data_IF_510762753878
#
_entry.id   IF_510762753878
#
_cell.length_a   1.000
_cell.length_b   1.000
_cell.length_c   1.000
_cell.angle_alpha   90.00
_cell.angle_beta   90.00
_cell.angle_gamma   90.00
#
_symmetry.space_group_name_H-M   'P 1'
#
loop_
_entity.id
_entity.type
_entity.pdbx_description
1 polymer ?
#
# COMPACT_ATOMS: atom_id res chain seq x y z
N UNK A 1 30.15 2.48 -10.65
CA UNK A 1 29.00 1.69 -11.19
C UNK A 1 28.42 2.05 -9.33
N UNK A 2 27.31 2.56 -9.57
CA UNK A 2 26.37 3.18 -8.89
C UNK A 2 25.23 1.71 -8.42
N UNK A 3 26.14 0.94 -7.20
CA UNK A 3 25.35 -0.47 -6.64
C UNK A 3 23.60 0.47 -6.65
N UNK A 4 23.02 -0.08 -7.53
CA UNK A 4 21.47 1.07 -6.96
C UNK A 4 20.77 -0.68 -6.16
N UNK A 5 21.06 -1.50 -6.40
CA UNK A 5 20.78 -2.54 -5.43
C UNK A 5 21.58 -3.01 -4.42
N UNK A 6 21.30 -2.33 -3.60
CA UNK A 6 22.35 -2.31 -2.54
C UNK A 6 20.94 -3.55 -1.06
N UNK A 7 21.62 -4.21 -0.61
CA UNK A 7 20.58 -4.78 0.52
C UNK A 7 19.89 -3.99 1.04
N UNK A 8 20.16 -2.73 1.50
CA UNK A 8 19.29 -1.77 2.13
C UNK A 8 18.23 -0.83 0.95
N UNK A 9 18.45 -0.53 -0.35
CA UNK A 9 17.51 -0.51 -1.27
C UNK A 9 16.62 -1.76 -1.05
N UNK A 10 16.92 -2.58 -1.25
CA UNK A 10 15.96 -4.24 -0.82
C UNK A 10 15.35 -4.45 0.24
N UNK A 11 15.64 -3.70 1.51
CA UNK A 11 15.10 -3.71 2.58
C UNK A 11 14.21 -2.58 2.63
N UNK A 12 14.34 -1.61 2.11
CA UNK A 12 13.02 -0.43 1.87
C UNK A 12 12.15 -0.77 0.74
N UNK A 13 12.48 -1.73 -0.36
CA UNK A 13 11.22 -2.46 -1.06
C UNK A 13 10.18 -2.97 -0.83
N UNK A 14 10.75 -3.81 0.06
CA UNK A 14 10.27 -4.69 1.03
C UNK A 14 9.43 -4.29 2.03
N UNK A 15 9.75 -3.31 2.90
CA UNK A 15 9.22 -2.29 3.41
C UNK A 15 7.56 -1.59 2.73
N UNK A 16 8.03 -1.06 1.55
CA UNK A 16 6.79 -0.24 0.64
C UNK A 16 5.72 -1.38 0.70
N UNK A 17 6.39 -2.60 0.09
CA UNK A 17 5.61 -3.51 -0.48
C UNK A 17 4.93 -4.22 0.77
N UNK A 18 5.12 -4.47 1.56
CA UNK A 18 4.52 -4.92 3.02
C UNK A 18 3.89 -4.57 3.54
N UNK A 19 4.73 -3.06 4.18
CA UNK A 19 3.67 -2.16 5.28
C UNK A 19 1.86 -1.76 4.74
N UNK A 20 1.57 -1.66 3.40
CA UNK A 20 0.24 -1.26 2.94
C UNK A 20 -0.52 -2.50 3.03
N UNK A 21 0.21 -3.56 3.26
CA UNK A 21 -0.55 -5.52 3.49
C UNK A 21 -1.16 -5.42 5.14
N UNK A 22 -0.03 -4.82 5.53
CA UNK A 22 0.18 -5.11 7.54
C UNK A 22 -0.71 -3.68 7.92
N UNK A 23 -0.99 -2.93 7.54
CA UNK A 23 -1.92 -2.10 7.35
C UNK A 23 -3.64 -2.09 6.87
N UNK A 24 -3.74 -2.55 5.82
CA UNK A 24 -4.84 -3.54 5.67
C UNK A 24 -6.06 -3.85 6.52
N UNK A 25 -5.90 -4.63 7.13
CA UNK A 25 -6.53 -5.21 8.52
C UNK A 25 -6.41 -3.59 9.51
N UNK A 26 -5.94 -2.77 9.81
CA UNK A 26 -5.91 -2.48 10.70
C UNK A 26 -6.93 -0.93 10.02
N UNK A 27 -6.80 -0.48 8.64
CA UNK A 27 -7.46 0.18 8.02
C UNK A 27 -9.30 -0.57 8.14
N UNK A 28 -9.37 -1.88 7.88
CA UNK A 28 -10.54 -2.40 7.91
C UNK A 28 -11.26 -2.48 9.71
N UNK A 29 -10.41 -2.26 10.69
CA UNK A 29 -10.46 -2.17 11.46
C UNK A 29 -11.73 -0.80 12.30
N UNK A 30 -10.45 0.60 11.78
CA UNK A 30 -11.03 2.05 11.80
C UNK A 30 -12.19 2.15 10.81
N UNK A 31 -13.05 1.41 9.65
CA UNK A 31 -13.41 1.84 9.19
C UNK A 31 -14.86 0.76 9.44
N UNK A 32 -14.66 -0.31 9.96
CA UNK A 32 -15.71 -1.29 10.45
C UNK A 32 -16.23 -0.80 11.52
N UNK A 33 -15.63 -0.16 12.69
CA UNK A 33 -15.74 0.70 13.92
C UNK A 33 -16.47 2.12 13.65
N UNK A 34 -16.26 2.66 12.31
CA UNK A 34 -17.01 4.40 11.98
C UNK A 34 -18.02 3.90 10.76
N UNK A 35 -18.34 2.86 10.33
CA UNK A 35 -19.60 2.31 9.87
C UNK A 35 -20.66 1.11 10.93
N UNK A 36 -20.10 1.21 11.87
CA UNK A 36 -20.99 0.24 12.65
C UNK A 36 -20.90 -1.29 11.99
N UNK A 37 -19.74 -1.66 11.25
CA UNK A 37 -20.26 -2.61 10.34
C UNK A 37 -18.71 -3.87 11.04
N UNK A 38 -19.48 -5.13 10.62
CA UNK A 38 -18.36 -6.45 10.74
C UNK A 38 -17.42 -6.75 10.62
N UNK A 39 -16.30 -7.41 10.67
CA UNK A 39 -15.01 -7.44 10.24
C UNK A 39 -15.40 -8.07 9.14
N UNK A 40 -16.30 -9.33 9.11
CA UNK A 40 -16.08 -10.02 7.10
C UNK A 40 -17.14 -9.56 6.88
N UNK A 41 -17.45 -8.15 6.99
CA UNK A 41 -18.48 -7.48 6.38
C UNK A 41 -17.53 -6.41 5.09
N UNK A 42 -16.52 -5.78 6.10
CA UNK A 42 -15.58 -5.43 5.74
C UNK A 42 -15.02 -5.99 4.54
N UNK A 43 -14.36 -7.23 5.14
CA UNK A 43 -13.23 -8.27 4.08
C UNK A 43 -14.31 -8.67 2.18
N UNK A 44 -15.54 -8.45 2.79
CA UNK A 44 -16.68 -9.05 1.79
C UNK A 44 -16.91 -8.09 0.56
N UNK A 45 -16.62 -6.83 0.96
CA UNK A 45 -16.86 -6.09 -0.04
C UNK A 45 -15.57 -5.55 -0.42
N UNK A 46 -14.21 -6.05 0.40
CA UNK A 46 -13.26 -5.51 -0.36
C UNK A 46 -13.16 -6.75 -1.39
N UNK A 47 -13.53 -7.78 -1.60
CA UNK A 47 -13.24 -9.21 -2.37
C UNK A 47 -14.19 -8.89 -3.36
N UNK A 48 -15.25 -8.40 -3.26
CA UNK A 48 -16.49 -8.07 -4.17
C UNK A 48 -16.47 -7.01 -5.11
N UNK A 49 -16.12 -5.75 -4.40
CA UNK A 49 -15.81 -4.23 -5.33
C UNK A 49 -14.72 -3.92 -5.21
N UNK A 50 -14.30 -3.85 -7.07
CA UNK A 50 -12.93 -3.42 -7.26
C UNK A 50 -12.82 -1.76 -6.86
N UNK A 51 -13.89 -1.37 -6.81
CA UNK A 51 -13.72 0.11 -6.54
C UNK A 51 -13.60 0.53 -5.32
N UNK A 52 -13.90 -0.33 -3.99
CA UNK A 52 -13.44 -0.61 -2.70
C UNK A 52 -12.01 -0.96 -2.71
N UNK A 53 -11.76 -2.23 -3.33
CA UNK A 53 -10.64 -2.34 -3.03
C UNK A 53 -9.35 -1.45 -3.33
N UNK A 54 -10.14 -0.79 -4.31
CA UNK A 54 -8.70 0.60 -4.79
C UNK A 54 -8.95 1.60 -3.91
N UNK A 55 -10.00 1.79 -3.25
CA UNK A 55 -9.69 2.67 -2.47
C UNK A 55 -9.05 2.09 -1.01
N UNK A 56 -9.54 1.01 -0.74
CA UNK A 56 -8.99 0.69 0.97
C UNK A 56 -7.11 0.67 0.60
N UNK A 57 -6.60 -0.32 -0.62
CA UNK A 57 -5.48 -0.23 -1.11
C UNK A 57 -4.76 1.39 -0.93
N UNK A 58 -5.47 2.32 -1.79
CA UNK A 58 -4.81 3.53 -1.58
C UNK A 58 -4.64 4.12 -0.23
N UNK A 59 -5.72 4.26 0.98
CA UNK A 59 -5.57 4.48 2.06
C UNK A 59 -4.50 3.74 2.73
N UNK A 60 -4.31 2.21 2.05
CA UNK A 60 -3.31 1.57 3.17
C UNK A 60 -2.06 2.18 2.77
N UNK A 61 -1.59 3.01 1.58
CA UNK A 61 -0.42 3.39 0.90
C UNK A 61 -0.04 4.58 1.69
N UNK A 62 -0.87 5.18 2.44
CA UNK A 62 -0.58 6.44 3.66
C UNK A 62 0.23 5.54 4.54
N UNK A 63 0.30 4.31 4.88
CA UNK A 63 0.98 3.58 5.61
C UNK A 63 2.55 3.68 5.82
N UNK A 64 3.24 4.23 4.23
CA UNK A 64 3.96 4.31 3.61
C UNK A 64 5.32 5.16 3.53
N UNK A 65 4.03 6.28 4.11
CA UNK A 65 4.72 7.73 4.71
C UNK A 65 5.45 7.92 5.86
N UNK A 66 4.77 6.58 6.32
CA UNK A 66 5.35 6.82 7.78
C UNK A 66 6.62 6.25 8.11
N UNK A 67 7.18 5.42 7.46
CA UNK A 67 8.56 4.62 7.13
C UNK A 67 9.11 5.88 6.25
N UNK A 68 8.52 6.35 5.38
CA UNK A 68 9.87 7.02 4.22
C UNK A 68 9.60 8.68 5.24
N UNK A 69 8.95 8.56 6.06
CA UNK A 69 9.86 9.83 6.59
C UNK A 69 10.44 9.45 7.95
N UNK A 70 10.13 8.05 8.24
CA UNK A 70 11.27 7.77 9.95
C UNK A 70 12.59 7.79 9.13
N UNK A 71 12.71 6.93 7.76
CA UNK A 71 13.95 6.90 7.02
C UNK A 71 14.63 8.14 6.48
N UNK A 72 13.71 9.09 6.47
CA UNK A 72 14.35 9.96 5.77
C UNK A 72 15.14 10.69 7.00
N UNK A 73 14.66 10.67 7.85
CA UNK A 73 15.07 11.76 9.15
C UNK A 73 16.27 11.01 9.92
N UNK A 74 16.56 9.82 9.23
CA UNK A 74 17.85 8.51 9.79
C UNK A 74 18.89 9.13 8.54
N UNK A 75 18.69 9.69 7.60
CA UNK A 75 19.49 9.35 6.47
C UNK A 75 19.40 8.39 5.50
N UNK A 76 18.58 7.74 6.18
CA UNK A 76 18.62 6.90 5.52
C UNK A 76 18.06 6.20 4.05
N UNK A 77 18.88 7.14 2.97
CA UNK A 77 18.26 7.25 1.25
C UNK A 77 18.19 6.51 0.47
N UNK A 78 19.48 5.08 0.56
CA UNK A 78 19.47 3.98 0.28
C UNK A 78 17.80 3.28 0.45
N UNK A 79 17.30 3.19 1.76
CA UNK A 79 16.31 2.24 2.16
C UNK A 79 14.75 3.19 1.78
N UNK A 80 14.99 4.81 2.11
CA UNK A 80 13.65 5.66 1.58
C UNK A 80 13.66 5.11 -0.05
N UNK A 81 15.13 5.49 -0.84
CA UNK A 81 15.00 5.28 -2.78
C UNK A 81 14.01 3.67 -2.78
N UNK A 82 14.49 2.40 -2.07
CA UNK A 82 14.04 0.91 -1.49
C UNK A 82 12.44 1.17 -2.12
N UNK A 83 12.32 1.97 -0.79
CA UNK A 83 10.87 2.14 -0.22
C UNK A 83 9.82 3.11 -1.03
N UNK A 84 10.03 3.99 -1.79
CA UNK A 84 9.82 4.57 -3.20
C UNK A 84 9.33 3.47 -4.70
N UNK A 85 10.66 2.90 -4.47
CA UNK A 85 10.22 1.84 -5.66
C UNK A 85 9.36 0.77 -5.44
N UNK A 86 9.34 0.29 -3.91
CA UNK A 86 8.28 -0.44 -3.16
C UNK A 86 7.18 0.13 -3.29
N UNK A 87 6.80 1.20 -2.98
CA UNK A 87 5.02 1.97 -3.57
C UNK A 87 5.19 2.07 -5.19
N UNK A 88 5.97 2.13 -5.81
CA UNK A 88 5.88 2.58 -7.23
C UNK A 88 5.11 0.94 -7.96
N UNK A 89 5.36 -0.23 -7.37
CA UNK A 89 4.62 -1.71 -7.52
C UNK A 89 3.09 -1.34 -7.75
N UNK A 90 2.71 -0.50 -6.36
CA UNK A 90 1.34 -0.62 -6.50
C UNK A 90 0.58 0.36 -8.07
N UNK A 91 1.33 1.30 -8.41
CA UNK A 91 0.67 1.94 -9.53
C UNK A 91 0.01 1.20 -10.28
N UNK A 92 0.83 0.46 -11.54
CA UNK A 92 0.47 -0.93 -12.42
C UNK A 92 -0.97 -1.45 -12.36
N UNK A 93 -0.55 -1.79 -10.50
CA UNK A 93 -2.04 -2.31 -10.03
C UNK A 93 -3.03 -2.19 -9.90
N UNK A 94 -3.19 -0.56 -9.59
CA UNK A 94 -4.44 0.45 -9.40
C UNK A 94 -4.84 0.69 -10.72
N UNK A 95 -4.13 1.02 -11.78
CA UNK A 95 -4.03 1.05 -13.34
C UNK A 95 -4.72 -0.28 -13.90
N UNK A 96 -4.33 -0.99 -13.46
CA UNK A 96 -4.98 -2.72 -14.14
C UNK A 96 -6.90 -2.14 -13.73
N UNK A 97 -6.84 -2.20 -12.20
CA UNK A 97 -8.07 -2.17 -11.30
C UNK A 97 -8.45 -0.88 -12.33
N UNK A 98 -8.19 0.08 -12.40
CA UNK A 98 -9.11 0.97 -12.97
C UNK A 98 -9.41 0.64 -14.33
N UNK A 99 -8.67 0.54 -14.79
CA UNK A 99 -9.14 -0.04 -16.76
C UNK A 99 -10.82 -1.12 -16.48
N UNK A 100 -10.06 -2.39 -15.75
CA UNK A 100 -11.08 -3.61 -14.95
C UNK A 100 -12.22 -3.35 -15.02
N UNK A 101 -12.73 -1.73 -14.25
CA UNK A 101 -13.72 -0.78 -13.40
C UNK A 101 -14.81 -0.43 -15.02
N UNK A 102 -13.99 0.31 -16.13
CA UNK A 102 -14.10 0.82 -17.03
C UNK A 102 -14.70 0.06 -18.19
N UNK A 103 -14.30 -1.36 -18.18
CA UNK A 103 -15.29 -2.10 -19.06
C UNK A 103 -16.20 -3.04 -18.92
N UNK A 104 -17.01 -2.71 -17.75
CA UNK A 104 -18.05 -2.90 -17.24
C UNK A 104 -19.40 -2.16 -17.16
N UNK A 105 -18.94 -0.77 -17.41
CA UNK A 105 -19.99 0.15 -17.41
C UNK A 105 -20.33 0.26 -19.38
#
# INVERSE_FOLDING_TARGET
MSNFFTKQTLIGMLIGLISPLVFLPIIWFILGQAQNSSWEYMKLQFEMSDMIKSKHISLALISNLIWFYYFLNKEKYLITRGLILGMLIYAPFMLYIFISNYDFQ
#
